data_IF_121869997264
#
_entry.id   IF_121869997264
#
_cell.length_a   1.000
_cell.length_b   1.000
_cell.length_c   1.000
_cell.angle_alpha   90.00
_cell.angle_beta   90.00
_cell.angle_gamma   90.00
#
_symmetry.space_group_name_H-M   'P 1'
#
loop_
_entity.id
_entity.type
_entity.pdbx_description
1 polymer ?
#
# COMPACT_ATOMS: atom_id res chain seq x y z
N UNK A 1 -10.06 -47.18 -4.68
CA UNK A 1 -10.10 -46.70 -3.12
C UNK A 1 -9.09 -46.74 -2.66
N UNK A 2 -8.37 -45.63 -1.67
CA UNK A 2 -7.44 -44.73 -0.92
C UNK A 2 -6.22 -44.43 -2.12
N UNK A 3 -5.96 -44.08 -2.49
CA UNK A 3 -5.04 -42.63 -2.08
C UNK A 3 -4.21 -42.54 -1.32
N UNK A 4 -2.97 -43.02 -0.05
CA UNK A 4 -2.62 -42.17 0.45
C UNK A 4 -2.17 -41.07 0.40
N UNK A 5 -2.27 -39.81 0.21
CA UNK A 5 -1.78 -38.65 0.29
C UNK A 5 -0.88 -38.42 1.39
N UNK A 6 0.56 -38.07 1.16
CA UNK A 6 1.42 -37.87 2.07
C UNK A 6 1.02 -36.10 2.66
N UNK A 7 1.21 -36.18 4.01
CA UNK A 7 1.56 -34.82 4.63
C UNK A 7 2.96 -35.11 4.73
N UNK A 8 3.60 -33.70 4.28
CA UNK A 8 5.10 -33.23 4.47
C UNK A 8 5.11 -31.60 4.95
N UNK A 9 5.90 -31.78 6.36
CA UNK A 9 7.06 -30.25 6.28
C UNK A 9 6.24 -29.05 6.59
N UNK A 10 4.94 -28.80 5.61
CA UNK A 10 4.85 -27.46 6.02
C UNK A 10 4.26 -26.80 7.27
N UNK A 11 3.54 -27.59 8.53
CA UNK A 11 3.49 -27.29 9.57
C UNK A 11 4.89 -26.97 10.88
N UNK A 12 5.69 -27.83 10.05
CA UNK A 12 6.83 -27.25 11.50
C UNK A 12 7.57 -26.27 11.00
N UNK A 13 7.29 -25.59 9.98
CA UNK A 13 8.15 -24.64 9.29
C UNK A 13 7.59 -22.95 10.29
N UNK A 14 6.66 -22.88 10.56
CA UNK A 14 5.47 -21.78 10.57
C UNK A 14 5.71 -21.44 12.19
N UNK A 15 6.36 -22.52 13.02
CA UNK A 15 6.58 -22.33 14.51
C UNK A 15 7.80 -21.74 15.05
N UNK A 16 8.95 -21.47 13.73
CA UNK A 16 10.41 -21.08 14.13
C UNK A 16 10.79 -18.98 13.97
N UNK A 17 10.48 -18.95 15.23
CA UNK A 17 10.45 -17.34 15.05
C UNK A 17 12.23 -16.77 15.10
N UNK A 18 12.88 -17.18 14.34
CA UNK A 18 13.98 -16.88 14.27
C UNK A 18 14.33 -16.15 12.43
N UNK A 19 13.75 -14.48 12.52
CA UNK A 19 13.94 -13.61 11.72
C UNK A 19 15.30 -13.33 10.93
N UNK A 20 16.61 -13.50 12.07
CA UNK A 20 17.53 -13.46 11.62
C UNK A 20 18.26 -14.36 10.70
N UNK A 21 17.65 -14.99 10.23
CA UNK A 21 18.11 -16.49 9.15
C UNK A 21 16.87 -15.80 7.86
N UNK A 22 16.08 -15.19 7.72
CA UNK A 22 15.52 -14.85 7.22
C UNK A 22 15.69 -13.51 6.48
N UNK A 23 16.37 -12.84 7.25
CA UNK A 23 17.09 -11.34 6.88
C UNK A 23 18.61 -11.50 5.94
N UNK A 24 19.32 -12.71 6.45
CA UNK A 24 20.52 -12.99 5.78
C UNK A 24 20.23 -13.68 4.93
N UNK A 25 19.01 -14.13 4.50
CA UNK A 25 18.52 -15.03 3.20
C UNK A 25 18.44 -14.01 2.12
N UNK A 26 17.56 -12.74 2.71
CA UNK A 26 16.93 -11.96 1.70
C UNK A 26 18.21 -10.67 1.21
N UNK A 27 19.53 -10.56 2.37
CA UNK A 27 20.85 -10.05 1.68
C UNK A 27 21.35 -10.84 0.32
N UNK A 28 21.34 -11.89 1.37
CA UNK A 28 21.94 -13.15 0.15
C UNK A 28 21.67 -13.03 -0.94
N UNK A 29 20.34 -13.20 -1.79
CA UNK A 29 19.39 -13.03 -2.81
C UNK A 29 19.45 -12.04 -3.67
N UNK A 30 19.61 -10.81 -2.68
CA UNK A 30 20.50 -9.43 -3.08
C UNK A 30 21.27 -9.16 -3.85
N UNK A 31 22.37 -10.14 -3.32
CA UNK A 31 23.64 -9.69 -3.77
C UNK A 31 23.86 -10.78 -5.29
N UNK A 32 22.96 -12.36 -5.14
CA UNK A 32 23.49 -13.33 -6.56
C UNK A 32 22.88 -12.68 -7.54
N UNK A 33 21.45 -12.04 -7.77
CA UNK A 33 21.07 -11.63 -8.82
C UNK A 33 20.50 -10.65 -9.71
N UNK A 34 21.48 -9.45 -8.87
CA UNK A 34 20.94 -7.94 -9.47
C UNK A 34 19.75 -7.29 -10.09
N UNK A 35 18.75 -8.07 -8.90
CA UNK A 35 17.62 -7.19 -9.17
C UNK A 35 17.29 -5.98 -9.15
N UNK A 36 16.32 -5.97 -9.70
CA UNK A 36 15.87 -4.03 -9.86
C UNK A 36 15.74 -3.54 -8.58
N UNK A 37 15.63 -2.56 -7.88
CA UNK A 37 15.07 -2.24 -6.80
C UNK A 37 13.72 -1.78 -6.92
N UNK A 38 12.56 -2.23 -7.18
CA UNK A 38 11.33 -2.06 -6.55
C UNK A 38 10.57 -3.27 -7.72
N UNK A 39 9.06 -3.36 -6.94
CA UNK A 39 8.03 -4.73 -7.29
C UNK A 39 7.27 -4.38 -8.97
N UNK A 40 7.33 -5.04 -9.88
CA UNK A 40 6.02 -5.92 -10.14
C UNK A 40 6.33 -6.87 -11.07
N UNK A 41 6.94 -7.89 -11.00
CA UNK A 41 6.19 -9.51 -11.44
C UNK A 41 6.50 -10.89 -10.25
N UNK A 42 5.71 -11.38 -9.97
CA UNK A 42 5.75 -12.15 -8.80
C UNK A 42 5.44 -13.83 -9.37
N UNK A 43 6.61 -14.61 -8.98
CA UNK A 43 6.65 -16.03 -8.80
C UNK A 43 7.10 -16.93 -7.84
N UNK A 44 7.62 -16.28 -7.51
CA UNK A 44 8.19 -17.22 -5.47
C UNK A 44 8.52 -16.25 -4.30
N UNK A 45 8.74 -15.17 -4.41
CA UNK A 45 8.79 -14.08 -3.41
C UNK A 45 7.74 -13.56 -2.62
N UNK A 46 6.65 -13.52 -2.82
CA UNK A 46 5.09 -13.07 -2.74
C UNK A 46 4.91 -14.54 -1.51
N UNK A 47 5.01 -15.48 -1.18
CA UNK A 47 5.28 -16.55 -0.35
C UNK A 47 6.04 -15.88 1.11
N UNK A 48 7.24 -15.88 1.17
CA UNK A 48 8.02 -14.98 2.15
C UNK A 48 7.72 -13.88 2.77
N UNK A 49 7.62 -12.85 1.60
CA UNK A 49 6.77 -11.64 1.90
C UNK A 49 5.53 -11.36 2.74
N UNK A 50 4.55 -13.07 2.30
CA UNK A 50 3.14 -12.92 3.04
C UNK A 50 3.39 -13.00 4.72
N UNK A 51 4.67 -13.49 5.02
CA UNK A 51 4.87 -13.40 6.60
C UNK A 51 5.08 -12.65 7.50
N UNK A 52 5.86 -11.56 6.84
CA UNK A 52 6.36 -10.67 6.86
C UNK A 52 5.89 -8.90 7.05
N UNK A 53 4.34 -8.87 6.50
CA UNK A 53 3.91 -7.56 6.87
C UNK A 53 2.65 -8.04 7.40
N UNK A 54 2.68 -7.07 8.45
CA UNK A 54 1.81 -7.36 9.95
C UNK A 54 1.12 -6.23 9.52
N UNK A 55 0.02 -5.68 8.33
CA UNK A 55 -0.64 -4.71 8.89
C UNK A 55 -0.90 -4.04 6.89
N UNK A 56 -1.82 -2.92 7.55
CA UNK A 56 -1.95 -2.20 5.80
C UNK A 56 -0.70 -1.69 5.27
N UNK A 57 0.08 -1.65 4.18
CA UNK A 57 0.81 -0.86 3.21
C UNK A 57 0.17 -0.82 1.95
N UNK A 58 0.65 0.77 1.52
CA UNK A 58 0.09 0.98 0.12
C UNK A 58 0.95 2.36 -0.45
N UNK A 59 0.60 2.07 -1.46
CA UNK A 59 2.01 2.34 -2.64
C UNK A 59 1.19 3.59 -3.61
N UNK A 60 1.61 4.64 -4.03
CA UNK A 60 1.60 5.29 -5.38
C UNK A 60 2.72 4.55 -6.31
N UNK A 61 2.76 4.38 -7.78
CA UNK A 61 3.43 3.51 -8.67
C UNK A 61 2.82 5.15 -10.03
N UNK A 62 3.92 5.23 -10.59
CA UNK A 62 4.11 5.84 -12.56
C UNK A 62 4.36 4.56 -12.86
N UNK A 63 3.92 4.31 -14.43
CA UNK A 63 4.45 3.53 -15.25
C UNK A 63 4.60 4.36 -16.48
N UNK A 64 5.26 4.75 -16.96
CA UNK A 64 5.61 4.93 -18.65
C UNK A 64 4.87 4.47 -19.50
N UNK A 65 4.13 4.51 -20.35
CA UNK A 65 2.85 3.98 -21.39
C UNK A 65 3.57 2.90 -22.38
N UNK A 66 4.84 3.13 -22.58
CA UNK A 66 5.69 2.25 -23.48
C UNK A 66 7.00 1.56 -22.48
N UNK A 67 6.93 1.59 -21.24
CA UNK A 67 7.88 0.63 -20.70
C UNK A 67 6.99 -0.22 -19.77
N UNK A 68 7.56 -1.44 -19.85
CA UNK A 68 6.98 -2.35 -18.45
C UNK A 68 7.58 -1.86 -16.48
N UNK A 69 8.51 -0.71 -16.78
CA UNK A 69 9.07 -0.99 -15.42
C UNK A 69 7.77 0.17 -14.70
N UNK A 70 8.07 0.27 -13.43
CA UNK A 70 7.25 1.11 -12.22
C UNK A 70 7.86 1.71 -11.58
N UNK A 71 7.75 2.88 -11.52
CA UNK A 71 8.13 4.08 -10.49
C UNK A 71 7.23 4.48 -9.15
N UNK A 72 7.93 3.83 -7.81
CA UNK A 72 7.30 4.11 -6.62
C UNK A 72 7.33 6.07 -6.51
N UNK A 73 6.14 6.17 -6.22
CA UNK A 73 5.88 7.65 -5.87
C UNK A 73 5.68 7.85 -4.41
N UNK A 74 5.02 7.27 -3.92
CA UNK A 74 5.32 7.41 -2.32
C UNK A 74 4.47 6.04 -1.80
N UNK A 75 4.92 6.19 -0.70
CA UNK A 75 4.21 4.65 0.45
C UNK A 75 3.35 5.61 1.66
N UNK A 76 2.74 4.86 2.34
CA UNK A 76 2.24 4.46 3.33
C UNK A 76 1.99 3.77 4.06
N UNK A 77 1.89 3.88 5.34
CA UNK A 77 2.08 3.13 6.59
C UNK A 77 0.65 3.28 7.75
N UNK A 78 -0.28 1.77 6.99
CA UNK A 78 -1.43 2.16 8.19
C UNK A 78 -1.94 4.09 8.27
N UNK A 79 -2.11 4.93 7.04
CA UNK A 79 -2.88 5.52 6.89
C UNK A 79 -3.93 5.59 6.45
N UNK A 80 -5.05 5.21 7.04
CA UNK A 80 -6.07 4.88 7.24
C UNK A 80 -7.25 5.53 6.55
N UNK A 81 -7.61 7.12 6.28
CA UNK A 81 -8.00 7.74 5.84
C UNK A 81 -7.85 7.79 4.10
N UNK A 82 -6.52 7.27 3.93
CA UNK A 82 -6.22 7.35 2.50
C UNK A 82 -6.71 6.26 1.93
N UNK A 83 -6.71 5.28 2.90
CA UNK A 83 -6.83 3.79 2.15
C UNK A 83 -8.11 4.39 1.44
N UNK A 84 -9.38 4.87 3.08
CA UNK A 84 -10.99 5.10 2.78
C UNK A 84 -10.98 5.51 1.70
N UNK A 85 -10.14 6.96 1.19
CA UNK A 85 -10.33 7.82 0.02
C UNK A 85 -9.74 7.05 -1.68
N UNK A 86 -9.02 6.02 -1.20
CA UNK A 86 -8.87 5.32 -2.59
C UNK A 86 -9.92 4.12 -2.92
N UNK A 87 -10.08 3.48 -1.82
CA UNK A 87 -11.17 2.44 -2.26
C UNK A 87 -12.47 2.83 -2.59
N UNK A 88 -13.07 4.08 -1.94
CA UNK A 88 -14.22 4.61 -2.19
C UNK A 88 -14.45 4.71 -4.00
N UNK A 89 -13.44 4.69 -4.76
CA UNK A 89 -13.30 4.07 -6.41
C UNK A 89 -13.23 2.84 -7.10
N UNK A 90 -13.21 1.86 -5.79
CA UNK A 90 -13.37 0.26 -6.00
C UNK A 90 -14.42 -0.72 -5.24
N UNK A 91 -15.35 -0.06 -5.07
CA UNK A 91 -16.36 -0.67 -4.36
C UNK A 91 -16.53 -2.08 -4.08
N UNK A 92 -16.16 -2.75 -5.77
CA UNK A 92 -16.06 -3.98 -5.38
C UNK A 92 -15.06 -4.94 -5.01
N UNK A 93 -14.25 -4.65 -4.56
CA UNK A 93 -13.05 -4.67 -3.71
C UNK A 93 -13.40 -4.69 -2.38
N UNK A 94 -14.40 -4.31 -1.72
CA UNK A 94 -14.20 -4.38 -0.22
C UNK A 94 -14.09 -5.45 0.35
N UNK A 95 -13.32 -5.38 1.21
CA UNK A 95 -12.71 -6.03 1.90
C UNK A 95 -11.70 -7.44 1.42
N UNK A 96 -11.06 -6.88 0.43
CA UNK A 96 -9.99 -7.46 -0.50
C UNK A 96 -9.06 -6.32 -0.27
N UNK A 97 -7.80 -6.43 -1.08
CA UNK A 97 -6.69 -6.00 -1.54
C UNK A 97 -7.20 -5.09 -2.62
N UNK A 98 -6.59 -4.08 -2.75
CA UNK A 98 -6.82 -3.00 -4.08
C UNK A 98 -5.23 -3.60 -4.83
N UNK A 99 -4.97 -4.19 -5.74
CA UNK A 99 -4.05 -4.69 -6.29
C UNK A 99 -3.36 -3.56 -7.41
N UNK A 100 -4.17 -2.59 -7.81
CA UNK A 100 -4.31 -1.81 -8.83
C UNK A 100 -5.54 -0.67 -9.53
N UNK A 101 -5.31 0.29 -8.51
CA UNK A 101 -6.39 1.17 -8.80
C UNK A 101 -5.88 2.21 -9.84
N UNK A 102 -6.11 2.70 -10.92
CA UNK A 102 -6.33 3.20 -11.72
C UNK A 102 -6.35 4.86 -11.23
N UNK A 103 -5.42 5.64 -11.33
CA UNK A 103 -5.51 7.21 -9.97
C UNK A 103 -5.55 7.96 -11.43
N UNK A 104 -6.15 8.51 -11.30
CA UNK A 104 -6.75 10.52 -12.36
C UNK A 104 -6.15 11.19 -11.54
N UNK A 105 -5.80 12.76 -12.49
CA UNK A 105 -5.70 14.11 -11.90
C UNK A 105 -6.93 14.45 -10.82
N UNK A 106 -8.19 14.50 -11.43
CA UNK A 106 -9.46 14.79 -10.23
C UNK A 106 -9.70 13.92 -8.90
N UNK A 107 -9.17 12.96 -9.52
CA UNK A 107 -8.73 12.05 -7.83
C UNK A 107 -7.87 12.41 -6.79
N UNK A 108 -6.58 13.02 -7.72
CA UNK A 108 -5.64 13.38 -6.70
C UNK A 108 -5.80 15.26 -6.47
N UNK A 109 -6.84 15.97 -7.15
CA UNK A 109 -6.93 17.09 -6.42
C UNK A 109 -7.86 17.37 -5.29
N UNK A 110 -8.66 16.00 -5.64
CA UNK A 110 -9.89 16.01 -4.86
C UNK A 110 -9.34 15.87 -3.60
N UNK A 111 -8.57 14.57 -3.58
CA UNK A 111 -7.61 14.27 -2.16
C UNK A 111 -6.82 15.57 -1.45
N UNK A 112 -6.35 16.12 -1.89
CA UNK A 112 -5.63 17.46 -1.77
C UNK A 112 -6.24 18.47 -1.58
N UNK A 113 -7.72 18.65 -1.91
CA UNK A 113 -9.06 19.28 -1.90
C UNK A 113 -9.06 19.22 -0.36
N UNK A 114 -9.79 18.05 0.27
CA UNK A 114 -10.04 17.64 1.33
C UNK A 114 -9.15 17.64 2.41
N UNK A 115 -7.89 17.22 2.35
CA UNK A 115 -6.32 17.15 3.05
C UNK A 115 -6.14 18.59 3.34
N UNK A 116 -6.17 19.90 2.56
CA UNK A 116 -5.89 21.04 2.83
C UNK A 116 -7.47 21.54 4.21
N UNK A 117 -9.15 21.31 3.46
CA UNK A 117 -9.62 21.45 4.84
C UNK A 117 -9.51 20.58 6.06
N UNK A 118 -8.72 19.80 5.99
CA UNK A 118 -8.74 19.00 7.43
C UNK A 118 -7.62 19.76 8.05
N UNK A 119 -6.69 19.86 7.19
CA UNK A 119 -5.32 20.52 7.89
C UNK A 119 -5.56 21.90 8.67
N UNK A 120 -6.85 22.72 7.69
CA UNK A 120 -7.12 24.04 8.01
C UNK A 120 -7.56 23.87 8.89
N UNK A 121 -8.79 23.11 9.14
CA UNK A 121 -9.74 23.32 10.42
C UNK A 121 -9.32 22.18 11.67
N UNK A 122 -8.78 21.56 11.49
CA UNK A 122 -8.02 20.23 12.79
C UNK A 122 -9.56 20.09 13.45
N UNK A 123 -10.37 20.13 13.04
CA UNK A 123 -11.99 19.68 13.44
C UNK A 123 -11.92 18.29 13.64
N UNK A 124 -12.26 17.23 13.99
CA UNK A 124 -12.39 16.10 13.61
C UNK A 124 -14.22 15.81 13.41
N UNK A 125 -15.22 16.64 12.95
CA UNK A 125 -15.99 16.33 12.73
C UNK A 125 -16.12 16.21 11.41
N UNK A 126 -15.45 17.40 10.60
CA UNK A 126 -15.41 17.94 9.75
C UNK A 126 -14.13 16.96 9.05
N UNK A 127 -13.12 16.80 9.71
CA UNK A 127 -11.90 15.84 9.02
C UNK A 127 -13.24 14.16 8.91
N UNK A 128 -14.15 13.77 9.86
CA UNK A 128 -14.54 12.33 9.70
C UNK A 128 -16.05 12.32 8.56
N UNK A 129 -16.44 13.47 8.06
CA UNK A 129 -16.90 13.82 7.11
C UNK A 129 -15.89 13.66 5.79
N UNK A 130 -15.40 14.32 5.96
CA UNK A 130 -14.49 14.51 4.48
C UNK A 130 -13.29 13.63 3.93
N UNK A 131 -12.40 13.12 4.91
CA UNK A 131 -11.61 11.67 4.82
C UNK A 131 -11.97 10.96 6.29
N UNK A 132 -13.05 9.96 6.34
CA UNK A 132 -12.95 8.98 7.33
C UNK A 132 -12.16 8.03 7.04
N UNK A 133 -11.60 7.36 8.81
CA UNK A 133 -11.32 6.01 8.73
C UNK A 133 -11.82 5.21 9.09
N UNK A 134 -11.56 4.04 8.29
CA UNK A 134 -12.38 2.88 8.73
C UNK A 134 -11.72 1.96 9.61
N UNK A 135 -12.65 1.19 10.63
CA UNK A 135 -12.77 0.79 11.53
C UNK A 135 -12.40 -0.95 11.39
N UNK A 136 -11.52 -1.16 11.20
CA UNK A 136 -10.91 -2.25 10.59
C UNK A 136 -9.45 -2.79 11.20
N UNK A 137 -9.28 -3.63 12.14
CA UNK A 137 -8.05 -4.52 13.03
C UNK A 137 -6.46 -3.89 12.41
N UNK A 138 -6.31 -3.97 10.72
CA UNK A 138 -5.07 -4.08 10.12
C UNK A 138 -4.66 -2.70 9.22
N UNK A 139 -5.64 -1.76 9.76
CA UNK A 139 -5.49 -0.57 8.91
C UNK A 139 -4.95 0.72 9.83
N UNK A 140 -4.70 0.94 10.71
CA UNK A 140 -4.18 1.83 11.46
C UNK A 140 -5.30 2.03 12.64
N UNK A 141 -4.81 3.69 13.66
CA UNK A 141 -5.97 4.08 14.42
C UNK A 141 -7.02 4.52 13.68
N UNK A 142 -8.33 4.90 14.45
CA UNK A 142 -9.39 4.90 14.02
C UNK A 142 -9.91 6.62 14.65
N UNK A 143 -8.42 6.99 15.29
CA UNK A 143 -8.76 8.36 15.75
C UNK A 143 -7.88 9.58 15.15
N UNK A 144 -9.13 10.85 15.39
CA UNK A 144 -8.74 11.83 14.11
C UNK A 144 -7.53 12.66 15.45
N UNK A 145 -6.45 11.71 15.64
CA UNK A 145 -4.92 12.79 16.56
C UNK A 145 -4.05 13.56 15.68
N UNK A 146 -3.28 13.50 16.27
CA UNK A 146 -1.78 14.15 15.59
C UNK A 146 -1.25 13.04 14.54
N UNK A 147 -1.45 11.68 14.46
CA UNK A 147 -0.81 11.15 14.07
C UNK A 147 -2.02 11.17 12.14
N UNK A 148 -3.33 11.08 12.36
CA UNK A 148 -3.89 11.19 12.02
C UNK A 148 -3.74 12.76 10.57
N UNK A 149 -3.56 13.81 11.59
CA UNK A 149 -3.18 15.09 10.50
C UNK A 149 -1.89 15.21 10.27
N UNK A 150 -0.78 14.37 10.59
CA UNK A 150 0.79 14.10 10.34
C UNK A 150 0.40 13.18 8.85
N UNK A 151 -0.41 12.08 8.73
CA UNK A 151 -0.23 11.45 7.27
C UNK A 151 -1.19 12.00 6.21
N UNK A 152 -1.59 13.04 6.62
CA UNK A 152 -2.16 14.01 5.68
C UNK A 152 -1.41 15.24 5.08
N UNK A 153 -0.76 15.24 6.13
CA UNK A 153 0.46 16.41 5.81
C UNK A 153 1.66 15.64 4.90
N UNK A 154 2.16 14.30 5.24
CA UNK A 154 3.20 13.47 4.15
C UNK A 154 2.41 13.41 3.16
N UNK A 155 1.06 13.06 2.78
CA UNK A 155 0.31 12.53 1.52
C UNK A 155 0.47 13.90 0.90
N UNK A 156 0.10 15.26 0.92
CA UNK A 156 0.27 16.19 0.21
C UNK A 156 1.34 16.22 -0.87
N UNK A 157 3.06 15.72 -0.48
CA UNK A 157 3.89 15.87 -1.24
C UNK A 157 4.06 14.52 -2.35
N UNK A 158 3.57 13.34 -1.98
CA UNK A 158 3.28 12.34 -2.38
C UNK A 158 2.30 12.68 -3.80
N UNK A 159 1.12 13.61 -3.59
CA UNK A 159 0.07 13.96 -4.51
C UNK A 159 0.83 14.81 -5.62
N UNK A 160 1.79 15.36 -5.34
CA UNK A 160 2.16 16.88 -6.14
C UNK A 160 3.17 15.99 -6.65
N UNK A 161 3.94 14.69 -6.24
CA UNK A 161 4.58 14.12 -7.48
C UNK A 161 3.95 12.95 -8.40
N UNK A 162 2.69 12.44 -7.78
CA UNK A 162 1.79 12.31 -8.54
C UNK A 162 1.13 12.88 -9.82
N UNK A 163 0.79 14.17 -9.46
CA UNK A 163 0.14 14.99 -10.21
C UNK A 163 1.07 15.29 -11.54
N UNK A 164 2.37 15.85 -10.85
CA UNK A 164 3.19 15.71 -11.86
C UNK A 164 4.12 14.91 -12.72
N UNK A 165 3.88 14.09 -12.56
CA UNK A 165 3.51 12.41 -13.21
C UNK A 165 2.93 12.17 -14.30
N UNK A 166 1.73 12.34 -13.99
CA UNK A 166 0.10 12.78 -15.12
C UNK A 166 0.33 13.67 -15.94
N UNK A 167 1.25 15.04 -15.72
CA UNK A 167 1.49 15.70 -16.65
C UNK A 167 2.15 15.13 -17.27
N UNK A 168 3.38 14.38 -16.89
CA UNK A 168 4.37 14.30 -17.78
C UNK A 168 3.94 12.88 -19.20
N UNK A 169 2.59 12.43 -18.67
CA UNK A 169 1.95 11.96 -19.70
C UNK A 169 2.26 10.32 -19.08
N UNK A 170 2.67 10.39 -18.14
CA UNK A 170 2.86 8.79 -17.19
C UNK A 170 1.68 8.28 -16.75
N UNK A 171 1.02 6.89 -16.41
CA UNK A 171 0.38 6.60 -16.05
C UNK A 171 0.07 6.60 -14.58
N UNK A 172 -0.80 6.96 -13.47
CA UNK A 172 -0.26 6.63 -12.00
C UNK A 172 -1.38 5.46 -11.38
N UNK A 173 -0.98 4.54 -10.67
CA UNK A 173 -1.63 3.09 -10.20
C UNK A 173 -1.54 3.75 -8.40
N UNK A 174 -2.68 3.21 -7.63
CA UNK A 174 -2.64 2.76 -6.47
C UNK A 174 -2.65 1.27 -6.12
N UNK A 175 -2.31 1.08 -5.12
CA UNK A 175 -2.06 -0.37 -4.30
C UNK A 175 -1.75 -0.39 -2.88
N UNK A 176 -2.16 -1.79 -2.93
CA UNK A 176 -1.96 -2.14 -1.08
C UNK A 176 -2.12 -3.22 -0.86
N UNK A 177 -1.61 -3.92 0.27
CA UNK A 177 -1.70 -5.30 1.18
C UNK A 177 -1.74 -5.00 2.46
N UNK A 178 -2.53 -6.13 2.59
CA UNK A 178 -2.92 -6.35 4.47
C UNK A 178 -3.03 -7.50 5.02
#
# INVERSE_FOLDING_TARGET
MLLKQQQPLALAFALSRDTTNLTKKIERLRKEEHLPKKPFFYSSLNQIRREIFMGLDMWLYEKERNSEEVAEIGYWRKANQIRAFFASYAPELIGENIEMLAVNEEMLLELKRRINCCLTERNENISSELLPTSQVFFFGSSEYDEWYYQDLEDTLPIIEKALTAINNNNLVFYGEWW
#
